data_IF_297108969626
#
_entry.id   IF_297108969626
#
_cell.length_a   1.000
_cell.length_b   1.000
_cell.length_c   1.000
_cell.angle_alpha   90.00
_cell.angle_beta   90.00
_cell.angle_gamma   90.00
#
_symmetry.space_group_name_H-M   'P 1'
#
loop_
_entity.id
_entity.type
_entity.pdbx_description
1 polymer ?
#
# COMPACT_ATOMS: atom_id res chain seq x y z
N UNK A 1 0.46 9.10 -34.47
CA UNK A 1 0.53 9.89 -33.46
C UNK A 1 2.44 9.36 -33.00
N UNK A 2 2.58 10.00 -32.66
CA UNK A 2 4.31 10.34 -32.24
C UNK A 2 3.82 9.95 -30.86
N UNK A 3 4.74 8.66 -30.56
CA UNK A 3 4.73 8.44 -28.97
C UNK A 3 5.96 9.10 -28.87
N UNK A 4 5.88 9.92 -27.69
CA UNK A 4 6.49 10.85 -26.97
C UNK A 4 7.75 10.25 -25.70
N UNK A 5 8.51 11.05 -25.93
CA UNK A 5 9.92 10.22 -24.99
C UNK A 5 9.65 10.02 -23.63
N UNK A 6 8.98 9.86 -22.64
CA UNK A 6 8.34 9.40 -21.21
C UNK A 6 7.86 8.70 -21.68
N UNK A 7 7.63 7.06 -21.38
CA UNK A 7 7.14 6.34 -21.96
C UNK A 7 7.05 5.50 -20.53
N UNK A 8 8.33 5.11 -19.74
CA UNK A 8 8.30 4.94 -18.28
C UNK A 8 7.50 6.27 -17.08
N UNK A 9 7.14 5.86 -15.74
CA UNK A 9 7.06 6.46 -14.78
C UNK A 9 8.09 6.68 -13.97
N UNK A 10 9.20 5.94 -13.95
CA UNK A 10 10.10 5.66 -13.17
C UNK A 10 11.00 4.87 -13.62
N UNK A 11 12.29 4.35 -13.28
CA UNK A 11 13.08 3.70 -13.33
C UNK A 11 12.89 2.18 -13.01
N UNK A 12 12.26 1.87 -12.03
CA UNK A 12 11.40 0.64 -11.66
C UNK A 12 10.77 -0.55 -13.12
N UNK A 13 10.82 0.51 -13.61
CA UNK A 13 9.63 -0.36 -15.14
C UNK A 13 10.24 -1.06 -15.56
N UNK A 14 11.69 -0.53 -15.91
CA UNK A 14 12.58 -0.87 -16.76
C UNK A 14 13.67 -1.95 -16.00
N UNK A 15 13.55 -2.14 -14.94
CA UNK A 15 14.85 -3.06 -14.34
C UNK A 15 14.50 -4.50 -14.67
N UNK A 16 16.06 -4.84 -15.28
CA UNK A 16 16.38 -6.10 -15.24
C UNK A 16 15.77 -7.28 -14.28
N UNK A 17 15.16 -8.50 -14.66
CA UNK A 17 14.56 -9.33 -13.82
C UNK A 17 15.55 -9.78 -12.20
N UNK A 18 16.88 -9.60 -12.61
CA UNK A 18 17.75 -9.81 -11.35
C UNK A 18 17.70 -8.67 -10.54
N UNK A 19 17.99 -7.35 -11.39
CA UNK A 19 17.59 -6.34 -10.43
C UNK A 19 16.73 -6.41 -9.44
N UNK A 20 15.35 -6.26 -10.31
CA UNK A 20 14.49 -6.19 -9.83
C UNK A 20 13.94 -7.26 -8.16
N UNK A 21 14.56 -8.49 -8.71
CA UNK A 21 14.54 -9.81 -7.80
C UNK A 21 15.45 -9.40 -6.76
N UNK A 22 16.75 -8.81 -6.93
CA UNK A 22 17.73 -8.24 -5.58
C UNK A 22 16.76 -6.82 -4.74
N UNK A 23 16.20 -6.11 -5.56
CA UNK A 23 15.57 -5.29 -5.10
C UNK A 23 14.21 -5.88 -4.06
N UNK A 24 13.50 -6.32 -4.66
CA UNK A 24 12.63 -7.08 -3.85
C UNK A 24 12.67 -7.48 -2.47
N UNK A 25 14.00 -8.57 -2.39
CA UNK A 25 14.54 -9.62 -1.60
C UNK A 25 15.14 -8.27 -0.53
N UNK A 26 15.75 -6.89 -0.79
CA UNK A 26 16.21 -6.37 0.22
C UNK A 26 14.85 -5.39 0.78
N UNK A 27 14.14 -5.32 0.20
CA UNK A 27 12.54 -4.88 0.56
C UNK A 27 12.21 -5.23 1.69
N UNK A 28 12.20 -6.65 0.99
CA UNK A 28 11.28 -7.91 1.55
C UNK A 28 12.07 -8.10 3.54
N UNK A 29 13.25 -8.29 3.47
CA UNK A 29 13.93 -8.75 4.46
C UNK A 29 13.72 -7.16 5.81
N UNK A 30 13.85 -5.91 5.01
CA UNK A 30 13.52 -4.46 5.71
C UNK A 30 12.25 -4.74 6.31
N UNK A 31 10.83 -5.19 5.36
CA UNK A 31 9.78 -4.95 5.67
C UNK A 31 9.27 -6.04 6.91
N UNK A 32 10.23 -7.45 6.86
CA UNK A 32 9.62 -8.55 7.99
C UNK A 32 10.46 -8.20 9.30
N UNK A 33 11.84 -7.19 9.29
CA UNK A 33 12.47 -6.95 10.38
C UNK A 33 11.22 -5.84 10.88
N UNK A 34 10.91 -5.11 10.41
CA UNK A 34 10.25 -3.95 10.62
C UNK A 34 8.79 -4.52 11.53
N UNK A 35 8.11 -4.80 10.54
CA UNK A 35 6.95 -6.12 11.50
C UNK A 35 7.03 -6.31 12.48
N UNK A 36 8.49 -7.32 12.43
CA UNK A 36 8.42 -8.10 13.93
C UNK A 36 8.93 -6.91 14.88
N UNK A 37 9.70 -5.71 14.52
CA UNK A 37 9.78 -4.78 16.00
C UNK A 37 8.98 -3.69 16.48
N UNK A 38 7.84 -3.72 15.24
CA UNK A 38 7.04 -2.72 15.62
C UNK A 38 5.43 -2.72 15.50
N UNK A 39 5.16 -4.10 14.74
CA UNK A 39 3.59 -4.65 15.20
C UNK A 39 3.49 -5.51 15.90
N UNK A 40 2.91 -5.58 17.05
CA UNK A 40 2.58 -6.21 18.10
C UNK A 40 1.68 -7.69 17.01
N UNK A 41 1.04 -7.57 16.70
CA UNK A 41 -0.15 -8.42 15.61
C UNK A 41 0.84 -9.53 14.98
N UNK A 42 2.01 -8.65 13.90
CA UNK A 42 2.56 -9.32 13.20
C UNK A 42 3.50 -10.18 13.64
N UNK A 43 4.65 -9.87 15.20
CA UNK A 43 4.66 -10.80 15.84
C UNK A 43 4.47 -11.69 16.26
N UNK A 44 3.58 -11.43 17.06
CA UNK A 44 2.57 -12.90 17.61
C UNK A 44 2.12 -13.87 16.33
N UNK A 45 1.67 -13.47 15.26
CA UNK A 45 1.35 -14.23 13.85
C UNK A 45 2.84 -15.17 13.89
N UNK A 46 3.82 -14.07 13.57
CA UNK A 46 5.34 -15.26 13.54
C UNK A 46 5.64 -15.74 14.14
N UNK A 47 5.51 -15.88 15.67
CA UNK A 47 6.05 -16.52 16.61
C UNK A 47 5.31 -17.66 16.72
N UNK A 48 3.73 -17.50 16.78
CA UNK A 48 2.88 -18.87 16.33
C UNK A 48 3.33 -19.73 15.52
N UNK A 49 3.39 -19.03 13.96
CA UNK A 49 4.17 -20.17 12.84
C UNK A 49 5.76 -20.26 13.34
N UNK A 50 6.41 -20.16 14.18
CA UNK A 50 7.36 -20.44 14.80
C UNK A 50 8.52 -19.66 13.66
N UNK A 51 8.55 -18.84 13.27
CA UNK A 51 9.39 -17.69 12.24
C UNK A 51 9.51 -16.38 12.98
N UNK A 52 10.89 -16.40 12.98
CA UNK A 52 11.45 -15.22 13.20
C UNK A 52 11.53 -14.01 12.01
N UNK A 53 12.25 -12.80 12.14
CA UNK A 53 12.09 -11.97 11.52
C UNK A 53 13.59 -12.27 10.36
N UNK A 54 14.76 -13.16 10.64
CA UNK A 54 15.78 -13.61 9.55
C UNK A 54 15.01 -15.03 8.75
N UNK A 55 14.34 -15.53 8.74
CA UNK A 55 13.72 -16.79 8.15
C UNK A 55 13.68 -16.60 6.81
N UNK A 56 12.78 -14.81 6.40
CA UNK A 56 12.08 -14.42 5.74
C UNK A 56 12.84 -13.54 4.21
N UNK A 57 14.29 -14.15 3.72
CA UNK A 57 15.27 -13.54 3.04
C UNK A 57 14.68 -13.52 1.50
N UNK A 58 13.77 -13.88 0.89
CA UNK A 58 13.88 -13.89 -0.57
C UNK A 58 12.29 -14.20 -0.69
N UNK A 59 12.17 -13.93 -1.65
CA UNK A 59 10.29 -13.61 -2.45
C UNK A 59 9.96 -15.07 -2.17
N UNK A 60 10.99 -16.26 -2.30
CA UNK A 60 10.59 -17.47 -2.22
C UNK A 60 10.42 -18.00 -0.99
N UNK A 61 10.75 -17.48 -0.30
CA UNK A 61 10.36 -18.01 1.49
C UNK A 61 8.76 -17.26 1.82
N UNK A 62 8.09 -16.05 0.69
CA UNK A 62 6.50 -16.06 1.30
C UNK A 62 5.46 -16.94 1.56
N UNK A 63 5.66 -18.33 0.83
CA UNK A 63 4.83 -19.15 1.39
C UNK A 63 5.33 -20.08 2.78
N UNK A 64 5.49 -19.17 3.20
CA UNK A 64 5.95 -19.78 4.70
C UNK A 64 5.32 -19.11 5.82
N UNK A 65 4.60 -17.99 5.31
CA UNK A 65 3.85 -16.85 5.86
C UNK A 65 2.91 -17.27 5.93
N UNK A 66 2.02 -17.59 7.42
CA UNK A 66 0.59 -17.65 7.44
C UNK A 66 0.05 -16.00 7.11
N UNK A 67 -1.26 -16.85 6.18
CA UNK A 67 -2.04 -15.80 5.48
C UNK A 67 -2.90 -15.27 6.48
N UNK A 68 -2.91 -13.65 6.34
CA UNK A 68 -3.91 -13.07 7.56
C UNK A 68 -5.59 -12.87 6.75
N UNK A 69 -6.32 -13.39 7.03
CA UNK A 69 -7.53 -13.29 7.23
C UNK A 69 -7.91 -11.93 6.96
N UNK A 70 -9.52 -11.48 6.49
CA UNK A 70 -10.22 -10.06 7.02
C UNK A 70 -10.91 -10.52 7.79
N UNK A 71 -11.09 -11.64 8.31
CA UNK A 71 -11.96 -11.21 9.73
C UNK A 71 -11.27 -11.42 11.01
N UNK A 72 -9.91 -11.85 10.53
CA UNK A 72 -8.69 -11.81 11.82
C UNK A 72 -8.25 -10.51 11.91
N UNK A 73 -8.57 -9.53 10.98
CA UNK A 73 -8.10 -8.33 11.17
C UNK A 73 -9.22 -7.56 11.68
N UNK A 74 -10.46 -7.85 11.61
CA UNK A 74 -11.70 -7.25 12.28
C UNK A 74 -11.81 -7.57 13.63
N UNK A 75 -11.61 -9.13 14.38
CA UNK A 75 -11.59 -9.21 15.19
C UNK A 75 -10.20 -8.95 16.32
N UNK A 76 -8.99 -8.64 15.29
CA UNK A 76 -7.55 -8.08 16.41
C UNK A 76 -8.22 -6.82 16.33
N UNK A 77 -9.32 -5.41 15.90
CA UNK A 77 -9.43 -3.95 15.75
C UNK A 77 -10.89 -4.38 16.79
N UNK A 78 -11.28 -5.34 17.23
CA UNK A 78 -12.59 -5.46 18.29
C UNK A 78 -11.94 -5.76 20.02
N UNK A 79 -10.70 -6.87 19.85
CA UNK A 79 -10.12 -7.30 20.75
C UNK A 79 -9.27 -6.23 21.28
N UNK A 80 -8.50 -5.11 20.36
CA UNK A 80 -7.57 -4.62 20.83
C UNK A 80 -7.52 -3.16 20.34
N UNK A 81 -8.23 -2.59 19.88
CA UNK A 81 -8.50 -1.24 19.43
C UNK A 81 -7.95 0.10 19.55
N UNK A 82 -7.40 1.24 18.57
CA UNK A 82 -8.39 0.64 17.68
C UNK A 82 -7.98 -0.23 16.82
N UNK A 83 -6.58 0.11 16.44
CA UNK A 83 -5.82 -1.21 15.25
C UNK A 83 -5.72 -2.58 15.33
N UNK A 84 -5.61 -3.16 16.40
CA UNK A 84 -5.33 -4.15 16.58
C UNK A 84 -3.83 -4.83 16.91
N UNK A 85 -3.05 -3.90 17.48
CA UNK A 85 -1.72 -4.24 17.28
C UNK A 85 -0.94 -4.53 15.43
N UNK A 86 -1.81 -4.00 14.71
CA UNK A 86 -1.83 -3.90 13.31
C UNK A 86 -0.51 -3.19 12.70
N UNK A 87 -0.55 -1.54 13.71
CA UNK A 87 0.14 -0.62 12.98
C UNK A 87 1.71 -1.05 13.08
N UNK A 88 2.54 -0.30 12.50
CA UNK A 88 4.23 -0.65 12.92
C UNK A 88 4.76 1.11 12.67
N UNK A 89 3.93 1.73 12.73
CA UNK A 89 4.61 3.47 13.01
C UNK A 89 3.53 3.94 14.05
N UNK A 90 4.35 5.25 14.51
CA UNK A 90 3.38 5.86 15.50
C UNK A 90 2.35 6.44 15.34
N UNK A 91 1.46 6.58 15.87
CA UNK A 91 -0.27 6.88 16.24
C UNK A 91 -0.16 8.32 15.43
N UNK A 92 0.78 9.32 15.97
CA UNK A 92 0.95 10.54 15.60
C UNK A 92 1.68 10.52 13.76
N UNK A 93 2.09 9.44 13.20
CA UNK A 93 2.26 9.78 12.12
C UNK A 93 1.00 9.50 11.10
N UNK A 94 0.05 9.19 11.53
CA UNK A 94 -1.34 8.43 11.02
C UNK A 94 -1.81 10.14 10.82
N UNK A 95 -1.76 10.27 9.22
CA UNK A 95 -2.70 11.16 8.40
C UNK A 95 -4.19 10.84 7.86
N UNK A 96 -4.77 9.67 7.66
CA UNK A 96 -5.99 9.21 7.44
C UNK A 96 -5.99 8.50 7.87
N UNK A 97 -7.58 7.96 7.86
CA UNK A 97 -7.86 6.69 8.19
C UNK A 97 -9.34 6.42 7.42
N UNK A 98 -9.10 5.23 6.94
CA UNK A 98 -10.08 4.96 6.25
C UNK A 98 -11.15 3.70 6.89
N UNK A 99 -12.39 3.29 6.25
CA UNK A 99 -12.98 2.46 6.97
C UNK A 99 -13.68 1.63 5.97
N UNK A 100 -13.50 0.37 5.92
CA UNK A 100 -13.85 -0.37 4.43
C UNK A 100 -14.96 -1.67 4.89
N UNK A 101 -15.92 -1.96 4.61
CA UNK A 101 -16.99 -2.91 4.60
C UNK A 101 -16.34 -3.75 5.34
N UNK A 102 -17.23 -4.01 6.41
CA UNK A 102 -16.94 -5.15 7.90
C UNK A 102 -16.07 -4.28 8.78
N UNK A 103 -16.13 -2.89 9.55
CA UNK A 103 -15.51 -1.92 9.69
C UNK A 103 -13.95 -2.30 9.95
N UNK A 104 -13.44 -2.22 8.92
CA UNK A 104 -11.65 -2.71 9.37
C UNK A 104 -11.35 -1.18 9.00
N UNK A 105 -10.66 -0.63 10.08
CA UNK A 105 -9.82 0.78 10.13
C UNK A 105 -8.51 0.42 9.57
N UNK A 106 -8.42 0.88 8.35
CA UNK A 106 -7.12 0.90 7.21
C UNK A 106 -6.78 2.65 7.64
N UNK A 107 -4.84 2.82 8.22
CA UNK A 107 -4.28 3.62 8.06
C UNK A 107 -3.68 3.97 7.00
N UNK A 108 -3.44 5.69 7.05
CA UNK A 108 -2.19 6.11 5.75
C UNK A 108 -1.08 6.95 6.59
N UNK A 109 -0.13 6.85 5.81
CA UNK A 109 0.87 7.77 6.41
C UNK A 109 1.27 8.31 5.29
N UNK A 110 1.40 9.33 5.53
CA UNK A 110 1.81 10.53 4.07
C UNK A 110 1.80 10.21 2.58
N UNK A 111 2.02 10.79 1.87
CA UNK A 111 1.61 10.86 0.54
C UNK A 111 1.47 9.07 -0.43
N UNK A 112 1.05 9.14 -0.62
CA UNK A 112 0.71 7.46 -1.40
C UNK A 112 0.82 7.99 -2.70
N UNK A 113 2.01 7.01 -3.37
CA UNK A 113 2.24 7.14 -4.59
C UNK A 113 1.63 5.88 -5.48
N UNK A 114 1.04 5.01 -5.19
CA UNK A 114 0.57 3.81 -5.52
C UNK A 114 0.27 3.44 -6.47
N UNK A 115 -0.65 4.26 -7.42
CA UNK A 115 -1.58 4.49 -8.52
C UNK A 115 -1.04 5.30 -9.62
N UNK A 116 0.36 5.90 -9.05
CA UNK A 116 0.84 6.86 -10.21
C UNK A 116 1.08 6.31 -11.12
N UNK A 117 1.97 5.48 -11.28
CA UNK A 117 2.60 4.55 -12.21
C UNK A 117 1.71 3.88 -13.06
N UNK A 118 1.20 3.12 -12.40
CA UNK A 118 -0.66 2.57 -12.74
C UNK A 118 -1.26 3.52 -14.06
N UNK A 119 -1.42 4.74 -13.52
CA UNK A 119 -2.30 5.89 -14.16
C UNK A 119 -1.25 6.18 -15.28
N UNK A 120 -0.03 6.45 -14.95
CA UNK A 120 0.78 6.80 -16.16
C UNK A 120 0.94 5.80 -17.52
N UNK A 121 0.87 4.51 -16.98
CA UNK A 121 1.09 3.66 -17.94
C UNK A 121 -0.49 3.94 -18.48
N UNK A 122 -1.93 4.21 -17.87
CA UNK A 122 -2.62 4.46 -18.41
C UNK A 122 -3.01 5.51 -19.59
N UNK A 123 -1.92 6.71 -19.62
CA UNK A 123 -1.70 7.72 -20.47
C UNK A 123 -1.82 8.82 -19.95
N UNK A 124 -2.45 9.33 -18.35
CA UNK A 124 -2.56 10.29 -17.76
C UNK A 124 -1.25 10.96 -17.64
N UNK A 125 -1.53 12.32 -17.82
CA UNK A 125 -0.08 13.51 -18.12
C UNK A 125 -0.46 14.67 -17.31
N UNK A 126 0.04 15.60 -17.05
CA UNK A 126 0.60 16.36 -17.31
C UNK A 126 -0.57 17.76 -18.20
N UNK A 127 -1.61 18.15 -17.84
CA UNK A 127 -2.64 19.02 -18.50
C UNK A 127 -3.66 18.64 -18.78
N UNK A 128 -3.86 16.91 -18.39
CA UNK A 128 -5.14 16.46 -18.25
C UNK A 128 -6.40 16.86 -17.21
N UNK A 129 -7.49 16.73 -17.49
CA UNK A 129 -8.76 17.35 -16.68
C UNK A 129 -9.44 15.73 -16.82
N UNK A 130 -9.64 15.40 -15.28
CA UNK A 130 -9.77 14.07 -15.28
C UNK A 130 -11.22 14.30 -14.02
N UNK A 131 -12.10 13.17 -14.58
CA UNK A 131 -13.25 13.10 -13.82
C UNK A 131 -12.92 12.03 -12.39
N UNK A 132 -12.79 12.18 -11.28
CA UNK A 132 -13.05 11.06 -10.22
C UNK A 132 -14.17 10.72 -9.65
N UNK A 133 -14.44 10.17 -10.16
CA UNK A 133 -16.63 9.61 -9.75
C UNK A 133 -15.77 8.63 -8.59
N UNK A 134 -15.00 7.89 -8.24
CA UNK A 134 -14.75 7.22 -7.06
C UNK A 134 -15.69 7.85 -5.92
N UNK A 135 -16.16 6.88 -5.06
CA UNK A 135 -16.63 8.04 -3.84
C UNK A 135 -15.02 8.95 -2.64
N UNK A 136 -15.05 9.89 -2.16
CA UNK A 136 -14.27 10.54 -1.18
C UNK A 136 -14.38 10.46 0.24
N UNK A 137 -15.25 9.43 0.64
CA UNK A 137 -15.98 9.31 2.15
C UNK A 137 -14.76 8.28 3.15
N UNK A 138 -15.46 7.28 3.10
CA UNK A 138 -14.75 5.90 4.27
C UNK A 138 -13.65 5.13 3.10
N UNK A 139 -14.23 4.78 2.21
CA UNK A 139 -13.34 3.81 1.17
C UNK A 139 -12.05 4.67 0.43
N UNK A 140 -11.02 4.60 0.92
CA UNK A 140 -9.50 4.90 0.37
C UNK A 140 -9.51 4.80 -1.14
N UNK A 141 -10.62 4.42 -1.90
CA UNK A 141 -10.21 4.26 -3.60
C UNK A 141 -10.61 5.98 -4.00
N UNK A 142 -11.33 6.44 -3.51
CA UNK A 142 -11.35 8.08 -4.13
C UNK A 142 -10.10 9.24 -4.14
N UNK A 143 -9.47 8.51 -2.86
CA UNK A 143 -8.15 9.21 -2.29
C UNK A 143 -7.01 9.26 -3.58
N UNK A 144 -6.98 7.63 -2.78
CA UNK A 144 -5.84 6.99 -3.47
C UNK A 144 -5.95 7.14 -5.42
N UNK A 145 -7.12 7.25 -5.69
CA UNK A 145 -6.59 7.39 -7.52
C UNK A 145 -6.69 9.09 -7.44
N UNK A 146 -7.40 9.89 -6.46
CA UNK A 146 -7.07 11.46 -6.47
C UNK A 146 -5.42 11.91 -6.39
N UNK A 147 -4.76 11.26 -5.49
CA UNK A 147 -3.12 11.29 -5.27
C UNK A 147 -2.40 10.91 -6.78
N UNK A 148 -2.70 9.58 -6.88
CA UNK A 148 -2.29 9.20 -8.21
C UNK A 148 -2.14 10.16 -9.29
N UNK A 149 -3.57 10.28 -9.63
CA UNK A 149 -3.76 11.57 -10.87
C UNK A 149 -2.43 12.88 -10.46
N UNK A 150 -3.01 13.29 -9.41
CA UNK A 150 -2.48 14.37 -9.39
C UNK A 150 -0.98 14.43 -9.42
N UNK A 151 -0.58 13.32 -8.81
CA UNK A 151 1.23 13.11 -8.81
C UNK A 151 1.74 12.65 -10.68
N UNK A 152 0.64 12.30 -11.69
CA UNK A 152 0.81 12.09 -12.74
C UNK A 152 0.72 13.87 -13.86
N UNK A 153 0.43 14.54 -12.46
CA UNK A 153 0.24 16.08 -13.11
C UNK A 153 -1.25 16.64 -13.68
N UNK A 154 -2.22 15.66 -13.62
CA UNK A 154 -3.30 15.98 -13.97
C UNK A 154 -4.13 16.56 -13.03
N UNK A 155 -5.29 17.62 -13.41
CA UNK A 155 -6.24 18.45 -12.62
C UNK A 155 -7.15 17.36 -12.57
N UNK A 156 -8.02 17.23 -10.94
CA UNK A 156 -9.05 16.25 -10.91
C UNK A 156 -10.35 17.18 -10.78
N UNK A 157 -11.02 16.86 -11.35
CA UNK A 157 -12.56 17.07 -10.98
C UNK A 157 -13.19 16.29 -9.71
N UNK A 158 -12.93 16.95 -8.85
CA UNK A 158 -13.72 15.90 -7.56
C UNK A 158 -15.19 15.56 -8.01
N UNK A 159 -15.84 14.71 -7.76
CA UNK A 159 -16.92 14.31 -8.26
C UNK A 159 -17.58 13.71 -7.44
N UNK A 160 -17.13 12.46 -6.73
CA UNK A 160 -17.81 11.23 -5.77
C UNK A 160 -18.70 10.74 -6.21
N UNK A 161 -19.36 10.10 -5.09
CA UNK A 161 -20.70 9.77 -5.13
C UNK A 161 -21.49 11.01 -4.24
N UNK A 162 -22.43 12.07 -4.65
CA UNK A 162 -22.88 12.70 -3.70
C UNK A 162 -24.29 12.11 -3.04
#
# INVERSE_FOLDING_TARGET
>A
MAVRQDEHYDEWETMSTEARENYLNSRLRLQMRHLYDYSTAARELFEKAGIKAGDINTIADLPRLPVTRKEDIIRAQEENPPYGGLIAVPEEDIERIFISPGPVYEIQTTDIQWFSRALWAAGFRRGDIVLNSFTYHLSPAGMLMHEGLRQCGATVVVTGAG
#
